data_IF_514129142856
#
_entry.id   IF_514129142856
#
_cell.length_a   1.000
_cell.length_b   1.000
_cell.length_c   1.000
_cell.angle_alpha   90.00
_cell.angle_beta   90.00
_cell.angle_gamma   90.00
#
_symmetry.space_group_name_H-M   'P 1'
#
loop_
_entity.id
_entity.type
_entity.pdbx_description
1 polymer ?
#
# COMPACT_ATOMS: atom_id res chain seq x y z
N UNK A 1 7.84 -64.01 50.10
CA UNK A 1 9.07 -63.71 48.64
C UNK A 1 8.27 -63.98 47.56
N UNK A 2 6.93 -64.89 47.28
CA UNK A 2 6.10 -65.50 45.93
C UNK A 2 4.92 -63.83 45.79
N UNK A 3 5.01 -63.50 46.62
CA UNK A 3 3.79 -62.21 46.97
C UNK A 3 4.68 -60.87 46.46
N UNK A 4 5.64 -61.05 47.09
CA UNK A 4 6.44 -59.49 46.63
C UNK A 4 6.75 -59.28 44.78
N UNK A 5 7.63 -61.12 44.16
CA UNK A 5 7.56 -60.94 42.89
C UNK A 5 6.23 -60.60 42.20
N UNK A 6 4.78 -61.03 42.97
CA UNK A 6 3.62 -60.46 42.02
C UNK A 6 3.46 -59.12 41.72
N UNK A 7 3.77 -58.24 43.19
CA UNK A 7 3.59 -57.13 43.77
C UNK A 7 4.26 -56.22 42.32
N UNK A 8 5.72 -56.74 42.59
CA UNK A 8 6.83 -56.01 41.55
C UNK A 8 6.30 -56.33 40.22
N UNK A 9 6.23 -57.17 39.14
CA UNK A 9 5.56 -57.42 38.34
C UNK A 9 4.69 -56.83 37.86
N UNK A 10 3.57 -56.83 38.54
CA UNK A 10 2.24 -55.79 38.14
C UNK A 10 2.72 -54.00 38.47
N UNK A 11 3.58 -54.16 39.43
CA UNK A 11 3.56 -52.18 39.11
C UNK A 11 4.59 -52.27 37.86
N UNK A 12 5.97 -53.56 37.32
CA UNK A 12 6.06 -53.10 36.09
C UNK A 12 5.55 -52.84 34.64
N UNK A 13 4.32 -53.23 34.67
CA UNK A 13 3.72 -54.01 33.95
C UNK A 13 2.90 -52.59 34.02
N UNK A 14 2.43 -52.05 35.24
CA UNK A 14 1.80 -50.59 35.01
C UNK A 14 2.31 -49.45 34.24
N UNK A 15 3.96 -49.30 34.79
CA UNK A 15 5.03 -48.46 34.69
C UNK A 15 4.93 -48.27 33.12
N UNK A 16 5.01 -49.54 32.55
CA UNK A 16 5.26 -49.78 31.10
C UNK A 16 3.77 -49.56 30.20
N UNK A 17 2.76 -49.39 30.94
CA UNK A 17 1.52 -49.03 30.09
C UNK A 17 1.57 -47.32 29.90
N UNK A 18 1.94 -46.87 31.37
CA UNK A 18 1.79 -45.40 31.35
C UNK A 18 2.80 -45.01 29.94
N UNK A 19 3.79 -45.65 30.88
CA UNK A 19 5.27 -45.11 29.45
C UNK A 19 4.95 -45.13 28.14
N UNK A 20 4.27 -46.09 27.29
CA UNK A 20 3.70 -46.32 26.26
C UNK A 20 2.70 -45.45 25.69
N UNK A 21 1.80 -45.32 26.80
CA UNK A 21 0.85 -44.44 26.34
C UNK A 21 1.51 -42.82 26.49
N UNK A 22 2.39 -42.37 27.39
CA UNK A 22 2.96 -41.28 27.46
C UNK A 22 3.94 -40.38 25.99
N UNK A 23 4.54 -41.74 25.50
CA UNK A 23 5.49 -41.62 24.83
C UNK A 23 4.57 -41.91 23.03
N UNK A 24 3.34 -42.38 23.00
CA UNK A 24 2.50 -42.24 21.85
C UNK A 24 1.88 -40.42 22.07
N UNK A 25 1.62 -40.22 23.06
CA UNK A 25 0.99 -38.55 23.11
C UNK A 25 2.06 -37.64 22.84
N UNK A 26 3.37 -37.93 23.06
CA UNK A 26 4.42 -37.46 22.39
C UNK A 26 4.72 -37.78 20.70
N UNK A 27 4.57 -38.38 20.51
CA UNK A 27 4.53 -38.97 19.14
C UNK A 27 3.42 -37.79 18.39
N UNK A 28 2.31 -38.20 18.54
CA UNK A 28 1.40 -37.40 18.42
C UNK A 28 1.25 -36.00 18.36
N UNK A 29 2.11 -35.01 19.21
CA UNK A 29 2.08 -34.07 19.58
C UNK A 29 2.95 -33.64 18.46
N UNK A 30 4.41 -34.71 18.00
CA UNK A 30 5.26 -34.19 17.12
C UNK A 30 4.96 -33.89 15.66
N UNK A 31 3.73 -34.98 15.14
CA UNK A 31 3.55 -35.24 14.08
C UNK A 31 2.23 -34.14 14.08
N UNK A 32 1.45 -33.74 15.21
CA UNK A 32 0.53 -32.42 14.75
C UNK A 32 1.21 -31.14 14.60
N UNK A 33 2.44 -31.04 15.29
CA UNK A 33 3.34 -29.43 14.96
C UNK A 33 3.84 -29.71 13.57
N UNK A 34 4.20 -30.84 13.21
CA UNK A 34 4.82 -30.82 12.10
C UNK A 34 3.76 -30.66 11.17
N UNK A 35 2.37 -31.02 11.08
CA UNK A 35 1.27 -30.74 9.92
C UNK A 35 0.86 -28.92 9.92
N UNK A 36 1.42 -28.59 11.12
CA UNK A 36 1.23 -26.87 11.38
C UNK A 36 2.13 -25.98 10.18
N UNK A 37 3.28 -26.75 10.57
CA UNK A 37 4.73 -26.07 9.88
C UNK A 37 4.55 -26.55 8.48
N UNK A 38 4.11 -27.82 7.75
CA UNK A 38 4.29 -28.04 6.55
C UNK A 38 2.61 -27.52 6.02
N UNK A 39 1.72 -26.68 6.60
CA UNK A 39 0.92 -25.83 5.91
C UNK A 39 1.42 -24.36 5.72
N UNK A 40 1.61 -24.25 6.94
CA UNK A 40 2.74 -22.82 6.28
C UNK A 40 3.90 -22.74 5.45
N UNK A 41 4.75 -24.31 5.45
CA UNK A 41 5.15 -24.13 4.22
C UNK A 41 4.93 -24.52 2.87
N UNK A 42 3.73 -25.10 2.34
CA UNK A 42 3.02 -24.82 1.43
C UNK A 42 2.45 -23.82 1.01
N UNK A 43 2.00 -22.95 1.77
CA UNK A 43 1.25 -21.53 1.80
C UNK A 43 2.41 -20.74 1.55
N UNK A 44 3.41 -20.38 2.21
CA UNK A 44 4.86 -19.69 1.75
C UNK A 44 4.96 -20.05 0.11
N UNK A 45 5.33 -21.15 -0.10
CA UNK A 45 5.92 -21.71 -1.60
C UNK A 45 4.51 -21.51 -2.53
N UNK A 46 3.89 -21.35 -2.26
CA UNK A 46 2.84 -21.11 -3.02
C UNK A 46 2.41 -19.67 -3.60
N UNK A 47 3.19 -18.45 -2.64
CA UNK A 47 3.29 -17.26 -2.53
C UNK A 47 4.49 -17.47 -3.28
N UNK A 48 5.59 -18.18 -3.48
CA UNK A 48 6.94 -17.72 -3.81
C UNK A 48 7.02 -18.07 -5.33
N UNK A 49 6.19 -19.71 -5.75
CA UNK A 49 5.45 -20.06 -6.88
C UNK A 49 5.16 -18.94 -7.98
N UNK A 50 4.31 -18.17 -7.09
CA UNK A 50 3.38 -17.11 -8.23
C UNK A 50 3.91 -15.80 -8.29
N UNK A 51 4.95 -15.59 -7.26
CA UNK A 51 6.08 -14.61 -7.39
C UNK A 51 6.88 -14.58 -8.78
N UNK A 52 7.15 -15.96 -9.10
CA UNK A 52 8.21 -16.65 -10.04
C UNK A 52 7.75 -17.15 -11.30
N UNK A 53 6.51 -17.89 -11.00
CA UNK A 53 5.93 -17.92 -12.38
C UNK A 53 4.66 -17.41 -13.04
N UNK A 54 4.45 -16.62 -12.45
CA UNK A 54 3.17 -15.49 -12.82
C UNK A 54 2.27 -16.48 -12.45
N UNK A 55 1.56 -17.71 -12.37
CA UNK A 55 0.42 -18.41 -11.78
C UNK A 55 0.21 -19.29 -11.08
N UNK A 56 -0.67 -19.96 -10.54
CA UNK A 56 -1.00 -20.34 -9.92
C UNK A 56 -0.29 -21.92 -10.31
N UNK A 57 -0.19 -22.87 -9.22
CA UNK A 57 0.04 -24.56 -9.64
C UNK A 57 -0.78 -25.00 -9.72
N UNK A 58 -1.00 -26.10 -10.43
CA UNK A 58 -1.39 -27.17 -10.83
C UNK A 58 -2.02 -28.12 -9.96
N UNK A 59 -0.96 -28.16 -8.80
CA UNK A 59 -1.34 -28.97 -7.57
C UNK A 59 0.58 -29.13 -7.03
N UNK A 60 0.24 -29.36 -5.73
CA UNK A 60 1.28 -29.47 -5.18
C UNK A 60 2.31 -30.61 -5.55
N UNK A 61 2.19 -31.42 -6.30
CA UNK A 61 3.52 -32.47 -7.02
C UNK A 61 4.16 -30.97 -7.97
N UNK A 62 3.76 -29.96 -8.40
CA UNK A 62 3.93 -29.21 -9.30
C UNK A 62 5.04 -28.68 -8.16
N UNK A 63 5.05 -27.81 -7.21
CA UNK A 63 5.53 -27.04 -6.02
C UNK A 63 6.37 -28.40 -5.81
N UNK A 64 6.58 -29.37 -5.71
CA UNK A 64 7.29 -30.21 -4.90
C UNK A 64 8.55 -30.34 -6.47
N UNK A 65 8.34 -30.64 -8.02
CA UNK A 65 8.39 -30.99 -8.67
C UNK A 65 9.81 -30.29 -9.70
N UNK A 66 9.18 -28.90 -9.00
CA UNK A 66 9.47 -27.65 -9.38
C UNK A 66 10.88 -27.08 -8.60
N UNK A 67 10.78 -27.42 -7.30
CA UNK A 67 11.75 -27.80 -6.00
C UNK A 67 11.39 -26.43 -5.12
N UNK A 68 10.44 -25.36 -5.33
CA UNK A 68 9.61 -24.78 -4.49
C UNK A 68 9.18 -25.21 -3.24
N UNK A 69 8.76 -26.54 -2.90
CA UNK A 69 8.45 -27.44 -1.79
C UNK A 69 8.96 -28.43 -1.47
N UNK A 70 9.38 -28.99 -0.17
CA UNK A 70 9.99 -30.34 0.35
C UNK A 70 9.13 -30.95 0.36
N UNK A 71 8.94 -32.37 0.19
CA UNK A 71 8.16 -33.57 0.91
C UNK A 71 7.51 -33.30 1.79
N UNK A 72 5.99 -33.18 1.65
CA UNK A 72 5.34 -32.47 2.86
C UNK A 72 5.04 -33.77 3.73
N UNK A 73 4.31 -34.24 5.08
CA UNK A 73 3.40 -34.83 5.60
C UNK A 73 2.26 -34.53 5.05
N UNK A 74 1.93 -36.31 5.46
CA UNK A 74 0.03 -36.20 5.06
C UNK A 74 -0.63 -36.53 6.12
N UNK A 75 -1.03 -35.23 7.05
CA UNK A 75 -1.88 -35.94 7.80
C UNK A 75 -3.28 -36.55 7.68
N UNK A 76 -3.17 -38.08 8.84
CA UNK A 76 -4.40 -38.59 8.40
C UNK A 76 -4.29 -39.28 7.48
N UNK A 77 -3.10 -39.44 6.82
CA UNK A 77 -2.78 -39.91 5.54
C UNK A 77 -3.62 -39.75 4.23
N UNK A 78 -3.94 -38.31 4.25
CA UNK A 78 -4.45 -37.06 3.37
C UNK A 78 -3.54 -36.80 2.57
N UNK A 79 -3.78 -35.85 1.45
CA UNK A 79 -2.81 -35.59 0.81
C UNK A 79 -3.33 -34.08 0.94
N UNK A 80 -2.28 -33.21 0.85
CA UNK A 80 -2.75 -32.24 0.91
C UNK A 80 -3.00 -31.64 -0.74
N UNK A 81 -4.05 -30.73 -1.17
CA UNK A 81 -4.22 -30.32 -2.71
C UNK A 81 -4.75 -28.77 -2.45
N UNK A 82 -4.22 -27.91 -4.01
CA UNK A 82 -4.32 -26.95 -3.91
C UNK A 82 -5.85 -26.81 -4.89
N UNK A 83 -6.61 -25.94 -4.61
CA UNK A 83 -7.83 -25.56 -5.64
C UNK A 83 -7.35 -24.12 -6.18
N UNK A 84 -6.64 -24.14 -7.27
CA UNK A 84 -6.34 -22.54 -7.99
C UNK A 84 -7.65 -21.86 -8.16
N UNK A 85 -7.31 -20.42 -7.52
CA UNK A 85 -8.02 -19.31 -8.08
C UNK A 85 -7.11 -18.48 -8.55
N UNK A 86 -7.90 -17.34 -9.28
CA UNK A 86 -7.53 -15.87 -10.04
C UNK A 86 -6.59 -14.79 -9.35
N UNK A 87 -7.35 -14.81 -8.12
CA UNK A 87 -6.82 -14.05 -7.16
C UNK A 87 -6.34 -14.78 -5.31
N UNK A 88 -6.70 -15.87 -5.46
CA UNK A 88 -7.00 -16.49 -4.14
C UNK A 88 -7.05 -18.09 -4.58
N UNK A 89 -6.10 -18.70 -3.92
CA UNK A 89 -5.92 -20.05 -4.05
C UNK A 89 -6.40 -20.67 -2.75
N UNK A 90 -6.76 -21.76 -2.74
CA UNK A 90 -7.15 -22.87 -1.61
C UNK A 90 -6.24 -23.75 -1.48
N UNK A 91 -5.75 -24.09 0.11
CA UNK A 91 -5.09 -25.03 0.19
C UNK A 91 -5.72 -26.16 1.02
N UNK A 92 -6.25 -27.20 0.22
CA UNK A 92 -7.22 -28.34 1.06
C UNK A 92 -6.95 -28.93 1.25
N UNK A 93 -7.57 -29.59 2.71
CA UNK A 93 -6.93 -30.96 3.02
C UNK A 93 -8.28 -31.57 3.72
N UNK A 94 -8.52 -32.78 3.60
CA UNK A 94 -9.78 -33.93 3.69
C UNK A 94 -9.71 -33.90 5.51
N UNK A 95 -10.17 -33.77 6.05
CA UNK A 95 -9.82 -34.15 7.22
C UNK A 95 -10.97 -35.53 7.86
N UNK A 96 -10.84 -36.31 8.67
CA UNK A 96 -11.65 -37.68 9.26
C UNK A 96 -12.84 -37.32 9.87
N UNK A 97 -12.86 -36.51 10.43
CA UNK A 97 -13.82 -35.84 11.34
C UNK A 97 -14.08 -34.12 11.61
N UNK A 98 -15.00 -33.57 11.49
CA UNK A 98 -15.01 -32.13 12.08
C UNK A 98 -14.42 -31.49 13.47
N UNK A 99 -14.11 -32.37 14.30
CA UNK A 99 -13.62 -31.76 15.20
C UNK A 99 -11.85 -31.65 15.00
N UNK A 100 -11.41 -32.70 14.83
CA UNK A 100 -9.69 -32.68 14.11
C UNK A 100 -9.55 -31.60 12.77
N UNK A 101 -10.43 -31.46 12.19
CA UNK A 101 -10.41 -30.85 11.04
C UNK A 101 -10.69 -28.94 11.75
N UNK A 102 -11.20 -28.73 12.48
CA UNK A 102 -11.52 -27.70 13.25
C UNK A 102 -10.64 -27.13 14.07
N UNK A 103 -9.45 -28.60 14.57
CA UNK A 103 -8.81 -28.13 15.78
C UNK A 103 -7.59 -28.00 14.62
N UNK A 104 -7.13 -28.42 13.44
CA UNK A 104 -6.38 -28.38 12.37
C UNK A 104 -6.27 -26.42 12.83
N UNK A 105 -7.33 -26.39 11.85
CA UNK A 105 -8.23 -25.14 11.44
C UNK A 105 -7.57 -23.82 12.29
N UNK A 106 -7.80 -23.86 13.67
CA UNK A 106 -7.50 -23.33 14.66
C UNK A 106 -6.46 -22.62 14.85
N UNK A 107 -5.42 -23.45 14.24
CA UNK A 107 -4.04 -23.23 14.21
C UNK A 107 -3.17 -22.78 13.27
N UNK A 108 -4.23 -22.58 11.92
CA UNK A 108 -3.87 -22.05 10.70
C UNK A 108 -4.60 -20.51 10.29
N UNK A 109 -3.23 -19.70 10.29
CA UNK A 109 -3.86 -18.11 9.47
C UNK A 109 -4.79 -18.07 8.73
N UNK A 110 -5.60 -17.34 8.31
CA UNK A 110 -6.65 -17.43 6.78
C UNK A 110 -7.29 -18.72 6.57
N UNK A 111 -7.15 -19.79 7.58
CA UNK A 111 -7.62 -20.85 7.34
C UNK A 111 -9.27 -21.01 8.21
N UNK A 112 -10.40 -22.12 7.28
CA UNK A 112 -11.61 -22.48 7.89
C UNK A 112 -11.99 -23.53 7.42
N UNK A 113 -13.40 -24.41 7.92
CA UNK A 113 -13.79 -25.77 7.83
C UNK A 113 -15.00 -25.64 6.84
N UNK A 114 -15.16 -26.22 5.84
CA UNK A 114 -16.38 -26.87 5.39
C UNK A 114 -16.60 -28.54 5.46
N UNK A 115 -17.44 -28.68 6.64
CA UNK A 115 -17.94 -29.82 7.12
C UNK A 115 -16.23 -30.48 7.80
N UNK A 116 -15.89 -31.72 6.74
CA UNK A 116 -14.56 -32.14 7.21
C UNK A 116 -13.41 -31.77 6.45
N UNK A 117 -13.75 -30.66 5.53
CA UNK A 117 -12.82 -30.10 5.01
C UNK A 117 -12.00 -29.04 5.55
N UNK A 118 -11.21 -28.47 5.59
CA UNK A 118 -9.85 -27.83 6.14
C UNK A 118 -9.69 -27.05 4.31
N UNK A 119 -9.83 -25.64 4.54
CA UNK A 119 -9.24 -24.92 3.25
C UNK A 119 -8.29 -23.42 4.11
N UNK A 120 -7.26 -23.46 3.60
CA UNK A 120 -6.41 -22.68 3.75
C UNK A 120 -6.33 -21.48 2.81
N UNK A 121 -7.14 -20.45 2.53
CA UNK A 121 -6.67 -19.13 1.86
C UNK A 121 -5.16 -18.68 1.65
N UNK A 122 -4.97 -18.70 0.41
CA UNK A 122 -3.38 -18.02 0.19
C UNK A 122 -3.55 -17.09 -1.18
N UNK A 123 -3.35 -15.70 -0.62
CA UNK A 123 -3.64 -14.66 -1.72
C UNK A 123 -2.30 -14.61 -2.93
N UNK A 124 -2.23 -14.17 -3.85
CA UNK A 124 -1.94 -14.12 -4.96
C UNK A 124 -1.12 -12.79 -4.78
N UNK A 125 0.01 -12.85 -4.70
CA UNK A 125 0.95 -11.52 -4.61
C UNK A 125 0.73 -10.55 -5.21
N UNK A 126 0.50 -9.05 -4.70
CA UNK A 126 0.39 -8.46 -5.46
C UNK A 126 1.54 -7.71 -6.32
N UNK A 127 1.00 -8.12 -7.52
CA UNK A 127 2.38 -7.82 -8.26
C UNK A 127 3.09 -5.99 -8.76
N UNK A 128 4.39 -6.04 -8.60
CA UNK A 128 4.17 -4.41 -8.96
C UNK A 128 3.99 -4.01 -10.14
N UNK A 129 3.58 -4.65 -11.08
CA UNK A 129 2.82 -4.47 -12.35
C UNK A 129 1.52 -3.82 -12.20
N UNK A 130 0.49 -4.22 -10.94
CA UNK A 130 0.18 -3.97 -10.56
C UNK A 130 -0.30 -2.50 -9.89
N UNK A 131 0.94 -2.14 -9.44
CA UNK A 131 1.32 -0.79 -8.43
C UNK A 131 1.57 0.21 -9.74
N UNK A 132 1.38 -0.11 -11.17
CA UNK A 132 1.44 1.37 -12.38
C UNK A 132 0.86 1.87 -12.35
N UNK A 133 -0.42 2.60 -11.39
CA UNK A 133 -1.05 3.53 -11.00
C UNK A 133 -0.10 4.39 -9.66
N UNK A 134 0.67 4.30 -8.70
CA UNK A 134 1.51 5.01 -7.74
C UNK A 134 3.10 5.20 -8.32
N UNK A 135 3.05 6.91 -8.53
CA UNK A 135 4.29 7.35 -8.68
C UNK A 135 4.74 7.37 -7.25
N UNK A 136 5.32 6.35 -6.57
CA UNK A 136 6.12 6.42 -5.24
C UNK A 136 7.60 6.16 -5.39
N UNK A 137 8.26 7.08 -5.43
CA UNK A 137 9.61 7.05 -4.70
C UNK A 137 10.68 7.82 -4.17
N UNK A 138 11.77 6.94 -3.34
CA UNK A 138 12.21 7.80 -2.60
C UNK A 138 13.72 8.21 -2.91
N UNK A 139 13.93 9.03 -2.79
CA UNK A 139 15.42 9.58 -3.34
C UNK A 139 16.81 8.75 -3.43
N UNK A 140 17.87 8.33 -4.45
CA UNK A 140 18.26 7.44 -4.23
C UNK A 140 19.91 7.91 -4.46
N UNK A 141 20.37 8.18 -3.06
CA UNK A 141 21.70 8.72 -3.05
C UNK A 141 22.72 8.47 -4.21
N UNK A 142 23.51 8.88 -4.89
CA UNK A 142 24.45 8.54 -5.80
C UNK A 142 24.13 8.05 -7.09
N UNK A 143 22.70 7.90 -7.46
CA UNK A 143 22.16 7.57 -9.15
C UNK A 143 21.23 8.57 -8.90
N UNK A 144 21.22 9.98 -9.71
CA UNK A 144 20.40 11.34 -10.19
C UNK A 144 19.40 10.58 -11.09
N UNK A 145 19.55 9.47 -12.19
CA UNK A 145 18.90 9.50 -12.89
C UNK A 145 17.91 8.63 -12.31
N UNK A 146 17.73 7.93 -11.39
CA UNK A 146 16.68 7.22 -11.14
C UNK A 146 15.72 8.43 -10.09
N UNK A 147 16.11 9.18 -10.20
CA UNK A 147 15.72 10.53 -9.24
C UNK A 147 14.96 11.98 -10.22
N UNK A 148 15.46 11.68 -11.59
CA UNK A 148 14.61 12.25 -12.74
C UNK A 148 13.68 11.60 -13.18
N UNK A 149 12.71 12.54 -13.36
CA UNK A 149 11.48 11.64 -14.80
C UNK A 149 11.89 12.43 -16.29
N UNK A 150 11.89 11.45 -17.06
CA UNK A 150 12.53 11.09 -18.04
C UNK A 150 11.51 11.61 -19.52
N UNK A 151 10.27 11.84 -18.97
CA UNK A 151 9.23 12.58 -19.73
C UNK A 151 8.16 13.42 -18.95
N UNK A 152 7.30 13.92 -19.55
CA UNK A 152 6.62 14.94 -19.17
C UNK A 152 4.64 13.49 -18.20
N UNK A 153 4.99 14.21 -17.19
CA UNK A 153 3.90 13.82 -16.21
C UNK A 153 2.48 14.30 -16.99
N UNK A 154 1.67 13.57 -17.55
CA UNK A 154 0.03 14.01 -18.31
C UNK A 154 -1.06 13.58 -16.96
N UNK A 155 -1.57 14.60 -16.24
CA UNK A 155 -2.18 14.26 -15.31
C UNK A 155 -3.98 14.35 -15.66
N UNK A 156 -4.21 14.49 -17.01
CA UNK A 156 -5.55 14.55 -17.31
C UNK A 156 -5.93 16.18 -16.76
N UNK A 157 -6.98 15.63 -16.38
CA UNK A 157 -8.14 16.07 -15.31
C UNK A 157 -8.20 15.97 -13.93
N UNK A 158 -6.52 15.33 -13.20
CA UNK A 158 -6.39 15.23 -12.23
C UNK A 158 -5.94 16.59 -11.72
N UNK A 159 -6.09 16.62 -10.15
CA UNK A 159 -5.13 18.06 -9.06
C UNK A 159 -4.21 16.84 -8.76
N UNK A 160 -3.04 18.02 -8.24
CA UNK A 160 -2.30 17.57 -7.66
C UNK A 160 -2.27 18.43 -6.39
N UNK A 161 -2.75 18.03 -5.37
CA UNK A 161 -2.81 18.66 -3.67
C UNK A 161 -1.59 18.50 -3.00
N UNK A 162 -1.73 19.26 -2.26
CA UNK A 162 -0.99 19.20 -1.06
C UNK A 162 0.77 19.36 -1.54
N UNK A 163 0.75 19.77 -2.85
CA UNK A 163 2.88 20.06 -3.39
C UNK A 163 3.21 21.17 -1.71
N UNK A 164 4.20 21.17 -1.82
CA UNK A 164 5.13 21.92 -1.16
C UNK A 164 5.78 23.13 -1.87
N UNK A 165 6.72 23.01 -2.82
CA UNK A 165 7.47 23.63 -3.35
C UNK A 165 7.13 23.26 -5.00
N UNK A 166 6.80 23.81 -6.37
CA UNK A 166 7.34 23.61 -7.59
C UNK A 166 8.14 24.42 -7.97
N UNK A 167 9.83 24.28 -7.88
CA UNK A 167 10.56 24.84 -9.04
C UNK A 167 10.17 24.54 -10.44
N UNK A 168 10.55 25.37 -10.82
CA UNK A 168 9.93 25.14 -12.46
C UNK A 168 10.82 26.42 -13.17
N UNK A 169 11.56 26.65 -14.23
CA UNK A 169 12.39 27.30 -15.25
C UNK A 169 11.72 28.26 -15.52
N UNK A 170 9.73 27.66 -16.10
CA UNK A 170 8.89 28.23 -16.96
C UNK A 170 7.64 27.32 -16.66
N UNK A 171 6.43 28.28 -16.23
CA UNK A 171 5.26 27.77 -15.97
C UNK A 171 4.06 28.66 -16.62
N UNK A 172 3.84 27.51 -17.86
CA UNK A 172 2.36 28.31 -18.42
C UNK A 172 1.56 27.53 -17.95
N UNK A 173 0.58 28.85 -17.35
CA UNK A 173 -0.88 28.11 -16.60
C UNK A 173 -2.22 28.98 -17.22
N UNK A 174 -3.20 29.15 -17.48
CA UNK A 174 -4.31 29.40 -17.86
C UNK A 174 -4.87 30.61 -16.58
N UNK A 175 -4.85 29.98 -15.51
CA UNK A 175 -5.14 30.57 -14.66
C UNK A 175 -4.49 30.37 -13.25
N UNK A 176 -4.41 31.29 -12.10
CA UNK A 176 -3.14 31.17 -10.86
C UNK A 176 -3.90 32.26 -9.78
N UNK A 177 -3.98 31.31 -9.23
CA UNK A 177 -5.27 31.35 -7.75
C UNK A 177 -4.13 31.33 -6.82
N UNK A 178 -4.03 32.30 -6.07
CA UNK A 178 -2.30 32.58 -5.16
C UNK A 178 -3.23 33.86 -3.73
N UNK A 179 -2.39 33.32 -2.95
CA UNK A 179 -2.89 34.21 -2.10
C UNK A 179 -1.40 35.68 -1.81
N UNK A 180 -0.53 34.94 -2.56
CA UNK A 180 0.68 35.90 -2.82
C UNK A 180 1.55 35.49 -3.77
N UNK A 181 1.76 36.24 -4.62
CA UNK A 181 2.76 36.36 -5.48
C UNK A 181 3.96 36.97 -5.57
N UNK A 182 5.13 36.81 -6.09
CA UNK A 182 6.14 37.74 -5.96
C UNK A 182 6.81 37.61 -7.19
N UNK A 183 6.97 38.41 -8.13
CA UNK A 183 6.94 38.96 -9.72
C UNK A 183 8.01 39.85 -9.47
N UNK A 184 8.80 39.35 -10.71
CA UNK A 184 9.88 40.56 -10.45
C UNK A 184 9.92 41.25 -11.76
N UNK A 185 8.91 41.03 -12.40
CA UNK A 185 8.07 41.85 -14.11
C UNK A 185 7.05 40.71 -14.53
N UNK A 186 6.22 41.53 -14.75
CA UNK A 186 4.39 40.95 -15.30
C UNK A 186 4.08 42.02 -16.32
N UNK A 187 3.95 41.59 -17.59
CA UNK A 187 3.00 42.08 -18.76
C UNK A 187 1.80 41.97 -18.64
N UNK A 188 1.08 42.85 -18.58
CA UNK A 188 -0.28 42.15 -17.99
C UNK A 188 -1.25 43.14 -19.13
N UNK A 189 -2.43 42.63 -20.17
CA UNK A 189 -3.31 43.33 -20.92
C UNK A 189 -4.44 43.88 -20.12
N UNK A 190 -4.57 43.45 -19.34
CA UNK A 190 -5.80 43.85 -18.78
C UNK A 190 -5.61 43.41 -16.91
N UNK A 191 -6.11 44.37 -15.92
CA UNK A 191 -5.85 44.29 -14.90
C UNK A 191 -7.13 44.76 -14.38
N UNK A 192 -8.25 43.48 -13.50
CA UNK A 192 -9.16 43.95 -12.93
C UNK A 192 -8.74 43.81 -11.18
N UNK A 193 -8.81 45.23 -10.61
CA UNK A 193 -8.40 44.41 -9.35
C UNK A 193 -9.22 45.22 -8.64
N UNK A 194 -9.99 45.66 -6.75
CA UNK A 194 -10.36 46.33 -5.91
C UNK A 194 -9.55 47.33 -5.61
N UNK A 195 -8.22 47.08 -5.72
CA UNK A 195 -7.16 47.82 -4.89
C UNK A 195 -5.62 47.32 -5.33
N UNK A 196 -4.93 48.43 -5.69
CA UNK A 196 -3.54 48.11 -6.10
C UNK A 196 -2.52 49.51 -5.27
N UNK A 197 -1.83 48.65 -4.45
CA UNK A 197 -1.11 49.19 -3.48
C UNK A 197 0.83 49.15 -3.84
N UNK A 198 0.83 50.49 -4.37
CA UNK A 198 2.75 50.11 -5.22
C UNK A 198 3.03 51.78 -5.04
N UNK A 199 4.22 51.16 -4.63
CA UNK A 199 5.51 52.60 -3.88
C UNK A 199 5.81 53.23 -5.32
N UNK A 200 5.61 53.04 -6.45
CA UNK A 200 6.11 53.49 -7.65
C UNK A 200 5.04 52.71 -8.27
N UNK A 201 4.50 54.18 -9.61
CA UNK A 201 3.91 53.53 -10.72
C UNK A 201 4.32 54.48 -11.80
N UNK A 202 5.12 54.00 -12.76
CA UNK A 202 5.73 54.78 -14.39
C UNK A 202 4.26 54.40 -15.23
N UNK A 203 3.29 55.16 -15.62
CA UNK A 203 3.00 55.15 -16.66
C UNK A 203 3.65 55.62 -18.61
N UNK A 204 3.21 55.22 -19.61
CA UNK A 204 4.21 55.44 -20.65
C UNK A 204 3.84 56.98 -20.89
N UNK A 205 2.68 57.63 -20.74
CA UNK A 205 1.92 58.92 -21.01
C UNK A 205 2.14 60.04 -19.98
N UNK A 206 2.29 59.96 -18.82
CA UNK A 206 2.25 60.72 -17.29
C UNK A 206 2.10 60.02 -16.38
N UNK A 207 2.77 60.48 -14.93
CA UNK A 207 3.17 59.95 -13.74
C UNK A 207 1.35 60.18 -12.96
N UNK A 208 1.24 59.23 -12.30
CA UNK A 208 -0.17 59.27 -11.33
C UNK A 208 0.25 60.52 -10.51
N UNK A 209 1.38 60.98 -10.46
CA UNK A 209 1.85 62.20 -9.65
C UNK A 209 1.72 63.44 -10.49
N UNK A 210 1.78 63.34 -11.34
CA UNK A 210 1.86 64.67 -12.65
C UNK A 210 0.04 64.44 -12.69
N UNK A 211 -1.06 63.51 -13.30
CA UNK A 211 -1.85 63.61 -13.07
C UNK A 211 -2.93 63.92 -12.12
N UNK A 212 -2.64 63.53 -10.76
CA UNK A 212 -2.79 64.28 -9.33
C UNK A 212 -2.82 65.64 -8.93
N UNK A 213 -1.42 66.09 -9.77
CA UNK A 213 -0.98 67.80 -9.65
C UNK A 213 -2.01 68.21 -10.25
N UNK A 214 -2.22 67.73 -11.93
CA UNK A 214 -3.44 68.49 -13.09
C UNK A 214 -4.50 68.84 -12.51
N UNK A 215 -5.20 67.32 -11.77
CA UNK A 215 -6.38 67.17 -11.60
C UNK A 215 -6.30 68.63 -9.97
N UNK A 216 -5.56 69.05 -8.96
CA UNK A 216 -5.65 69.68 -7.89
C UNK A 216 -5.68 71.15 -8.87
N UNK A 217 -5.23 71.71 -9.66
CA UNK A 217 -4.78 72.85 -10.37
C UNK A 217 -6.18 73.14 -10.94
N UNK A 218 -6.84 71.89 -11.91
CA UNK A 218 -7.90 72.23 -12.54
C UNK A 218 -9.03 72.75 -11.50
N UNK A 219 -9.17 71.77 -10.02
CA UNK A 219 -10.28 72.24 -8.89
C UNK A 219 -9.78 73.62 -8.75
N UNK A 220 -8.75 74.28 -8.55
CA UNK A 220 -8.28 75.62 -7.88
C UNK A 220 -8.80 77.05 -8.93
N UNK A 221 -8.27 76.26 -10.53
CA UNK A 221 -8.99 77.18 -11.21
C UNK A 221 -10.48 76.98 -11.57
N UNK A 222 -11.25 75.91 -11.24
CA UNK A 222 -12.68 75.94 -11.15
C UNK A 222 -13.31 76.65 -10.01
N UNK A 223 -12.63 77.02 -8.64
CA UNK A 223 -13.10 77.27 -7.75
C UNK A 223 -12.97 79.12 -7.44
N UNK A 224 -11.79 79.36 -8.78
CA UNK A 224 -11.21 80.91 -8.47
C UNK A 224 -12.04 81.36 -9.99
N UNK A 225 -12.85 80.47 -10.46
CA UNK A 225 -13.83 81.00 -11.66
C UNK A 225 -15.21 80.98 -11.33
N UNK A 226 -15.46 80.03 -9.91
CA UNK A 226 -16.69 80.66 -9.44
C UNK A 226 -16.78 81.46 -8.58
N UNK A 227 -15.70 82.11 -8.09
CA UNK A 227 -15.47 83.19 -6.86
C UNK A 227 -15.39 84.57 -7.91
N UNK A 228 -15.04 84.15 -9.00
CA UNK A 228 -15.29 85.44 -10.02
C UNK A 228 -16.21 85.45 -10.60
N UNK A 229 -17.61 84.88 -10.47
CA UNK A 229 -18.60 84.56 -10.55
C UNK A 229 -18.96 84.39 -12.35
N UNK A 230 -17.76 83.70 -12.94
CA UNK A 230 -17.51 83.62 -14.47
C UNK A 230 -18.29 81.87 -14.51
N UNK A 231 -17.84 81.23 -13.86
CA UNK A 231 -18.38 79.63 -13.85
C UNK A 231 -19.54 79.56 -13.06
N UNK A 232 -20.87 79.02 -13.14
CA UNK A 232 -21.85 78.71 -12.99
C UNK A 232 -21.73 76.52 -12.17
#
# INVERSE_FOLDING_TARGET
>A
MLLELLAAIALLGGAMLIAGQWWQAEAQRKLRLQWIEDARRIAASLELFWIDEQRPPAGIDELIATGYLQPVSMPWQQSWQIEPGSRLSYVTLQGPDATRTAWLSSKLPQSFTSGTQLRLAVWRPFSPEESDGALYRVAVAGEPELNQMGTALDMNNHDVLNGGYVQAAEMKTSSLASQTATIQSATVQSLSSTGINATYVTTSQTSIAQLAADLAELRDLWQQCRTDGNCK
#
